data_IF_096861915205
#
_entry.id   IF_096861915205
#
_cell.length_a   1.000
_cell.length_b   1.000
_cell.length_c   1.000
_cell.angle_alpha   90.00
_cell.angle_beta   90.00
_cell.angle_gamma   90.00
#
_symmetry.space_group_name_H-M   'P 1'
#
loop_
_entity.id
_entity.type
_entity.pdbx_description
1 polymer ?
#
# COMPACT_ATOMS: atom_id res chain seq x y z
N UNK A 1 -19.06 3.23 3.16
CA UNK A 1 -17.77 3.20 1.91
C UNK A 1 -16.54 2.65 2.60
N UNK A 2 -15.51 1.61 2.08
CA UNK A 2 -14.48 1.39 2.72
C UNK A 2 -13.57 2.36 1.77
N UNK A 3 -12.82 2.81 3.14
CA UNK A 3 -11.69 4.04 2.51
C UNK A 3 -10.30 2.95 3.06
N UNK A 4 -9.81 2.32 2.21
CA UNK A 4 -8.75 2.32 2.50
C UNK A 4 -6.96 2.53 2.39
N UNK A 5 -7.52 4.29 2.23
CA UNK A 5 -6.31 5.08 2.99
C UNK A 5 -6.01 5.29 4.20
N UNK A 6 -7.50 5.02 4.99
CA UNK A 6 -7.61 5.25 6.58
C UNK A 6 -7.08 3.71 6.92
N UNK A 7 -7.48 2.72 6.66
CA UNK A 7 -6.84 1.36 7.06
C UNK A 7 -5.68 1.47 6.86
N UNK A 8 -4.75 1.90 5.29
CA UNK A 8 -3.39 1.65 5.52
C UNK A 8 -2.47 3.00 6.51
N UNK A 9 -3.12 3.71 7.00
CA UNK A 9 -2.86 4.27 8.02
C UNK A 9 -2.94 3.88 9.65
N UNK A 10 -3.50 3.05 9.63
CA UNK A 10 -3.71 1.79 10.72
C UNK A 10 -2.26 1.43 11.24
N UNK A 11 -1.77 1.04 12.78
CA UNK A 11 -0.37 0.86 13.12
C UNK A 11 -0.66 -0.71 12.87
N UNK A 12 0.33 -1.22 12.07
CA UNK A 12 0.64 -2.57 11.67
C UNK A 12 -0.31 -3.42 13.26
N UNK A 13 -0.77 -4.80 13.11
CA UNK A 13 -0.96 -5.64 14.42
C UNK A 13 -0.12 -6.75 14.24
N UNK A 14 0.10 -7.07 13.10
CA UNK A 14 1.48 -8.36 13.81
C UNK A 14 2.63 -8.31 12.33
N UNK A 15 3.51 -9.26 12.85
CA UNK A 15 4.60 -8.94 11.94
C UNK A 15 5.10 -10.73 11.44
N UNK A 16 5.35 -10.98 10.22
CA UNK A 16 6.02 -12.21 10.17
C UNK A 16 7.55 -11.55 9.41
N UNK A 17 8.03 -12.96 9.64
CA UNK A 17 9.80 -13.14 9.89
C UNK A 17 9.64 -14.13 8.09
N UNK A 18 10.93 -13.63 8.33
CA UNK A 18 11.61 -14.60 6.95
C UNK A 18 11.87 -15.99 7.38
N UNK A 19 13.08 -15.51 8.65
CA UNK A 19 13.41 -17.22 9.52
C UNK A 19 12.98 -16.56 11.23
N UNK A 20 12.67 -17.93 11.82
CA UNK A 20 12.15 -17.53 13.46
C UNK A 20 13.46 -16.85 14.29
N UNK A 21 12.51 -15.56 14.96
CA UNK A 21 13.86 -14.96 15.67
C UNK A 21 13.95 -15.74 17.00
N UNK A 22 15.73 -15.71 17.15
CA UNK A 22 15.84 -15.80 18.63
C UNK A 22 14.48 -14.79 19.93
N UNK A 23 14.88 -16.63 19.85
CA UNK A 23 14.26 -16.29 21.44
C UNK A 23 12.37 -15.45 21.44
N UNK A 24 11.99 -16.22 20.43
CA UNK A 24 10.54 -16.09 20.09
C UNK A 24 9.96 -17.49 19.35
N UNK A 25 9.84 -18.76 19.69
CA UNK A 25 9.68 -19.56 18.85
C UNK A 25 7.95 -19.51 18.38
N UNK A 26 7.15 -18.81 18.69
CA UNK A 26 5.52 -18.62 17.97
C UNK A 26 5.57 -17.47 17.27
N UNK A 27 6.72 -16.73 16.91
CA UNK A 27 6.35 -15.63 15.36
C UNK A 27 5.93 -16.20 14.30
N UNK A 28 5.18 -15.39 13.68
CA UNK A 28 5.02 -15.97 12.06
C UNK A 28 6.15 -15.57 11.29
N UNK A 29 6.03 -16.88 10.68
CA UNK A 29 7.29 -16.97 9.60
C UNK A 29 6.44 -17.23 7.73
N UNK A 30 7.49 -17.05 7.02
CA UNK A 30 7.00 -17.16 5.99
C UNK A 30 7.16 -18.91 5.86
N UNK A 31 6.33 -19.73 4.85
CA UNK A 31 6.79 -20.86 4.47
C UNK A 31 8.00 -20.69 3.38
N UNK A 32 9.17 -21.24 3.68
CA UNK A 32 10.31 -21.24 2.62
C UNK A 32 9.56 -21.64 0.92
N UNK A 33 10.27 -21.07 0.10
CA UNK A 33 9.84 -20.78 -1.10
C UNK A 33 8.69 -20.61 -1.47
N UNK A 34 7.89 -19.54 -0.87
CA UNK A 34 6.52 -19.73 -0.73
C UNK A 34 6.24 -17.87 -1.39
N UNK A 35 7.51 -17.06 -0.72
CA UNK A 35 7.18 -15.82 -1.25
C UNK A 35 7.69 -15.36 -2.38
N UNK A 36 7.12 -14.49 -2.85
CA UNK A 36 7.08 -14.31 -4.07
C UNK A 36 6.41 -12.38 -3.95
N UNK A 37 7.34 -11.41 -5.12
CA UNK A 37 7.28 -10.35 -5.01
C UNK A 37 7.38 -9.85 -6.56
N UNK A 38 6.37 -8.68 -6.75
CA UNK A 38 6.65 -7.79 -7.82
C UNK A 38 6.38 -6.28 -7.75
N UNK A 39 7.45 -5.35 -8.32
CA UNK A 39 7.79 -4.49 -8.14
C UNK A 39 7.06 -3.47 -9.33
N UNK A 40 6.34 -2.29 -9.35
CA UNK A 40 6.03 -2.07 -10.80
C UNK A 40 6.33 -0.38 -10.83
N UNK A 41 7.07 -0.01 -11.28
CA UNK A 41 7.47 1.40 -11.56
C UNK A 41 6.58 2.29 -13.07
N UNK A 42 5.78 1.70 -13.79
CA UNK A 42 4.89 2.15 -14.56
C UNK A 42 3.72 2.46 -13.59
N UNK A 43 3.16 3.54 -13.77
CA UNK A 43 2.35 4.48 -13.42
C UNK A 43 2.17 4.57 -11.76
N UNK A 44 3.47 4.53 -11.81
CA UNK A 44 3.63 5.39 -10.10
C UNK A 44 4.30 6.80 -10.76
N UNK A 45 3.75 7.59 -9.53
CA UNK A 45 3.95 8.74 -9.34
C UNK A 45 4.72 9.53 -8.14
N UNK A 46 5.72 10.32 -8.11
CA UNK A 46 6.29 11.24 -7.41
C UNK A 46 5.61 12.64 -7.07
N UNK A 47 4.49 12.92 -7.52
CA UNK A 47 4.52 13.85 -7.74
C UNK A 47 2.61 14.00 -8.55
N UNK A 48 2.52 15.44 -8.41
CA UNK A 48 1.35 15.59 -9.53
C UNK A 48 0.78 16.87 -9.46
N UNK A 49 0.28 17.40 -10.96
CA UNK A 49 -0.16 19.03 -11.22
C UNK A 49 -1.71 18.74 -11.19
N UNK A 50 -2.44 19.69 -10.54
CA UNK A 50 -3.98 19.81 -11.28
C UNK A 50 -4.27 21.10 -11.56
N UNK A 51 -4.68 21.20 -13.09
CA UNK A 51 -5.16 22.75 -13.75
C UNK A 51 -6.31 22.43 -13.59
N UNK A 52 -7.09 23.48 -13.69
CA UNK A 52 -8.62 24.37 -13.35
C UNK A 52 -8.63 25.67 -13.47
N UNK A 53 -9.54 26.01 -14.13
CA UNK A 53 -10.30 27.20 -14.39
C UNK A 53 -10.56 27.86 -13.59
N UNK A 54 -10.48 29.31 -12.74
CA UNK A 54 -11.25 30.13 -11.71
C UNK A 54 -11.93 30.85 -12.84
N UNK A 55 -13.79 30.00 -12.47
CA UNK A 55 -14.87 31.59 -13.79
C UNK A 55 -14.18 32.40 -13.24
N UNK A 56 -14.44 33.27 -12.23
CA UNK A 56 -14.47 34.54 -11.50
C UNK A 56 -13.12 35.24 -12.06
N UNK A 57 -12.16 35.00 -12.22
CA UNK A 57 -10.91 35.60 -12.30
C UNK A 57 -10.28 35.68 -14.28
N UNK A 58 -10.93 34.31 -14.95
CA UNK A 58 -10.69 33.71 -16.42
C UNK A 58 -9.02 32.98 -16.20
N UNK A 59 -8.66 32.61 -15.80
CA UNK A 59 -7.26 32.12 -15.05
C UNK A 59 -6.78 31.27 -14.99
N UNK A 60 -6.51 30.26 -15.56
CA UNK A 60 -5.75 28.77 -15.50
C UNK A 60 -4.77 28.75 -14.07
N UNK A 61 -5.72 28.41 -13.31
CA UNK A 61 -4.82 27.69 -11.93
C UNK A 61 -3.99 25.84 -11.67
N UNK A 62 -2.82 26.41 -11.84
CA UNK A 62 -2.23 25.05 -11.20
C UNK A 62 -1.74 24.71 -9.74
N UNK A 63 -2.15 23.24 -9.55
CA UNK A 63 -2.17 23.02 -8.05
C UNK A 63 -0.95 21.69 -8.14
N UNK A 64 0.16 22.11 -7.46
CA UNK A 64 1.27 21.26 -7.35
C UNK A 64 1.64 20.47 -6.25
N UNK A 65 1.97 19.13 -6.10
CA UNK A 65 2.50 18.34 -4.76
C UNK A 65 3.43 17.48 -5.20
N UNK A 66 4.53 17.43 -4.20
CA UNK A 66 5.73 16.19 -4.43
C UNK A 66 6.90 16.36 -5.49
N UNK A 67 7.43 16.19 -6.02
CA UNK A 67 8.05 16.51 -7.05
C UNK A 67 7.96 16.41 -8.31
N UNK A 68 9.15 17.10 -9.43
CA UNK A 68 8.56 16.84 -10.66
C UNK A 68 9.51 15.67 -11.60
N UNK A 69 9.64 14.99 -10.98
CA UNK A 69 10.34 13.78 -11.86
C UNK A 69 9.25 13.11 -12.37
N UNK A 70 7.83 12.22 -11.97
CA UNK A 70 6.93 11.76 -12.20
C UNK A 70 5.65 12.27 -11.91
N UNK A 71 5.18 13.47 -13.01
CA UNK A 71 3.96 13.68 -11.98
C UNK A 71 2.83 13.40 -13.18
N UNK A 72 1.49 13.32 -12.12
CA UNK A 72 0.56 12.57 -12.52
C UNK A 72 -0.26 14.47 -12.70
N UNK A 73 -0.72 14.65 -14.28
CA UNK A 73 -1.24 15.79 -14.25
C UNK A 73 -3.01 15.43 -14.27
N UNK A 74 -3.52 16.23 -13.87
CA UNK A 74 -4.96 16.44 -13.54
C UNK A 74 -5.47 17.62 -14.15
N UNK A 75 -6.94 17.14 -14.72
CA UNK A 75 -7.84 18.42 -15.07
C UNK A 75 -9.27 18.31 -15.00
N UNK A 76 -9.89 19.52 -14.46
CA UNK A 76 -10.91 19.29 -14.23
C UNK A 76 -11.58 20.48 -13.61
N UNK A 77 -12.72 20.35 -12.68
CA UNK A 77 -13.72 21.15 -12.51
C UNK A 77 -13.66 21.19 -11.04
N UNK A 78 -13.11 22.31 -9.89
CA UNK A 78 -12.83 21.90 -8.69
C UNK A 78 -13.56 23.05 -8.11
N UNK A 79 -14.12 23.50 -6.67
CA UNK A 79 -14.82 23.79 -5.71
C UNK A 79 -13.45 25.33 -5.34
N UNK A 80 -12.08 24.88 -4.94
CA UNK A 80 -11.07 25.45 -4.65
C UNK A 80 -9.69 24.81 -4.63
N UNK A 81 -8.33 25.42 -4.20
CA UNK A 81 -7.11 24.85 -4.07
C UNK A 81 -7.19 24.13 -3.52
N UNK A 82 -8.07 23.71 -2.37
CA UNK A 82 -7.91 22.57 -1.25
C UNK A 82 -8.20 21.42 -2.01
N UNK A 83 -9.54 21.57 -2.83
CA UNK A 83 -10.14 20.34 -3.12
C UNK A 83 -9.26 19.99 -4.32
N UNK A 84 -9.01 20.79 -4.75
CA UNK A 84 -7.92 20.05 -5.59
C UNK A 84 -6.64 19.62 -5.60
N UNK A 85 -6.02 20.02 -4.64
CA UNK A 85 -5.09 19.26 -3.86
C UNK A 85 -5.26 18.20 -2.93
N UNK A 86 -6.81 17.75 -2.67
CA UNK A 86 -7.12 16.81 -1.84
C UNK A 86 -7.61 15.26 -3.22
N UNK A 87 -7.96 15.92 -4.27
CA UNK A 87 -8.20 15.04 -5.33
C UNK A 87 -6.77 14.67 -6.07
N UNK A 88 -5.75 15.75 -6.42
CA UNK A 88 -3.94 15.03 -7.00
C UNK A 88 -4.07 14.20 -5.80
N UNK A 89 -3.91 14.28 -4.61
CA UNK A 89 -2.93 13.56 -3.76
C UNK A 89 -3.99 12.05 -3.81
N UNK A 90 -4.98 12.31 -3.43
CA UNK A 90 -6.03 10.65 -3.46
C UNK A 90 -5.64 10.14 -4.95
N UNK A 91 -5.53 10.96 -6.01
CA UNK A 91 -5.76 9.83 -7.55
C UNK A 91 -3.75 9.42 -7.43
N UNK A 92 -2.89 9.95 -6.89
CA UNK A 92 -1.92 9.63 -7.04
C UNK A 92 -1.92 8.52 -5.62
N UNK A 93 -1.95 8.77 -4.74
CA UNK A 93 -2.41 7.22 -4.03
C UNK A 93 -2.63 6.05 -4.08
N UNK A 94 -3.80 6.17 -4.74
CA UNK A 94 -4.63 5.24 -6.09
C UNK A 94 -3.81 4.95 -6.99
N UNK A 95 -3.00 5.27 -7.43
CA UNK A 95 -2.14 4.96 -8.93
C UNK A 95 -1.08 4.52 -8.13
N UNK A 96 -0.31 5.10 -7.66
CA UNK A 96 0.80 4.45 -6.49
C UNK A 96 0.38 2.83 -5.48
N UNK A 97 -0.59 2.69 -5.21
CA UNK A 97 -1.22 1.74 -4.73
C UNK A 97 -0.61 0.11 -5.30
N UNK A 98 -0.13 -0.56 -4.68
CA UNK A 98 0.82 -1.95 -5.29
C UNK A 98 1.76 -1.53 -6.56
N UNK A 99 2.05 -0.77 -6.05
CA UNK A 99 3.58 -0.49 -7.04
C UNK A 99 4.55 -1.52 -6.73
N UNK A 100 4.59 -2.32 -5.19
CA UNK A 100 5.17 -3.10 -4.81
C UNK A 100 4.29 -3.87 -4.37
N UNK A 101 4.03 -5.34 -4.75
CA UNK A 101 3.11 -6.21 -4.15
C UNK A 101 4.15 -7.90 -3.62
N UNK A 102 3.80 -8.48 -2.79
CA UNK A 102 4.04 -9.42 -2.02
C UNK A 102 3.24 -10.23 -1.93
N UNK A 103 3.25 -11.90 -2.24
CA UNK A 103 2.08 -13.10 -1.62
C UNK A 103 3.79 -13.86 -0.99
N UNK A 104 2.75 -14.59 0.02
CA UNK A 104 3.66 -15.54 0.89
C UNK A 104 2.35 -16.52 1.44
N UNK A 105 2.71 -17.65 1.67
CA UNK A 105 2.00 -18.54 3.01
C UNK A 105 2.65 -18.68 4.18
N UNK A 106 2.22 -18.57 4.74
CA UNK A 106 2.53 -18.98 6.62
C UNK A 106 1.41 -20.02 7.31
N UNK A 107 1.89 -20.50 8.54
CA UNK A 107 1.06 -21.19 9.20
C UNK A 107 -0.27 -20.52 9.99
N UNK A 108 -1.25 -21.20 9.46
CA UNK A 108 -2.58 -20.40 9.87
C UNK A 108 -2.85 -19.63 11.03
N UNK A 109 -3.12 -18.15 10.72
CA UNK A 109 -2.91 -17.49 11.51
C UNK A 109 -4.57 -16.77 11.68
N UNK A 110 -5.22 -17.25 12.73
CA UNK A 110 -6.77 -16.94 12.61
C UNK A 110 -7.11 -15.43 12.42
N UNK A 111 -6.02 -14.45 13.58
CA UNK A 111 -6.58 -13.57 13.71
C UNK A 111 -6.05 -12.73 12.33
N UNK A 112 -5.69 -13.29 11.41
CA UNK A 112 -5.27 -12.59 9.76
C UNK A 112 -6.65 -12.03 9.33
N UNK A 113 -6.72 -10.87 8.87
CA UNK A 113 -7.64 -10.69 8.23
C UNK A 113 -7.15 -9.33 7.01
N UNK A 114 -8.10 -9.03 6.05
CA UNK A 114 -8.09 -8.25 4.84
C UNK A 114 -8.18 -6.91 5.52
N UNK A 115 -7.43 -5.96 4.81
CA UNK A 115 -7.19 -4.63 5.36
C UNK A 115 -6.85 -4.34 6.90
N UNK A 116 -5.92 -5.47 7.39
CA UNK A 116 -5.02 -5.32 8.10
C UNK A 116 -3.88 -4.47 7.80
N UNK A 117 -2.57 -4.27 8.30
CA UNK A 117 -1.04 -3.42 8.49
C UNK A 117 -0.61 -4.87 9.17
N UNK A 118 0.73 -5.09 8.63
CA UNK A 118 1.66 -5.74 9.02
C UNK A 118 2.88 -5.35 9.02
N UNK A 119 3.64 -6.00 9.41
CA UNK A 119 5.82 -5.30 9.24
C UNK A 119 6.14 -7.09 8.46
N UNK A 120 6.94 -6.98 7.46
CA UNK A 120 7.40 -7.62 7.22
C UNK A 120 9.31 -7.46 7.55
N UNK A 121 9.40 -8.58 8.04
CA UNK A 121 11.29 -8.63 8.42
C UNK A 121 11.82 -9.49 8.08
N UNK A 122 12.76 -9.47 7.29
CA UNK A 122 14.58 -10.35 7.11
C UNK A 122 14.50 -10.35 5.32
N UNK A 123 13.56 -9.53 4.43
CA UNK A 123 13.73 -9.41 3.32
C UNK A 123 14.55 -8.36 2.79
N UNK A 124 15.49 -7.94 3.39
CA UNK A 124 16.22 -6.70 2.88
C UNK A 124 15.54 -5.63 2.58
N UNK A 125 15.30 -5.15 1.50
CA UNK A 125 15.08 -3.64 0.73
C UNK A 125 13.26 -3.96 0.69
N UNK A 126 12.74 -5.02 0.73
CA UNK A 126 11.53 -5.11 0.67
C UNK A 126 10.98 -5.29 1.92
N UNK A 127 11.59 -5.24 3.43
CA UNK A 127 11.20 -4.94 4.49
C UNK A 127 9.87 -3.45 4.73
N UNK A 128 8.74 -3.53 6.01
CA UNK A 128 8.62 -2.49 5.42
C UNK A 128 7.12 -3.29 6.27
N UNK A 129 6.30 -2.37 6.48
CA UNK A 129 4.89 -1.71 6.25
C UNK A 129 4.16 -2.52 5.32
N UNK A 130 2.94 -3.10 5.33
CA UNK A 130 2.28 -3.55 4.31
C UNK A 130 0.87 -3.81 4.79
N UNK A 131 0.17 -3.83 3.73
CA UNK A 131 -1.29 -3.49 3.70
C UNK A 131 -2.10 -4.74 3.06
N UNK A 132 -3.17 -5.37 3.66
CA UNK A 132 -3.27 -7.00 3.62
C UNK A 132 -4.09 -6.69 2.52
N UNK A 133 -3.97 -6.82 1.11
CA UNK A 133 -5.07 -6.91 -0.42
C UNK A 133 -6.03 -8.06 0.22
N UNK A 134 -5.04 -9.31 -0.08
CA UNK A 134 -5.88 -10.27 0.31
C UNK A 134 -5.52 -11.81 1.26
N UNK A 135 -6.56 -12.35 2.06
CA UNK A 135 -6.31 -13.19 2.79
C UNK A 135 -7.54 -14.54 2.77
N UNK A 136 -6.36 -15.42 2.34
CA UNK A 136 -7.47 -16.68 2.20
C UNK A 136 -6.87 -17.87 3.37
N UNK A 137 -7.94 -18.44 4.50
CA UNK A 137 -7.31 -19.20 5.11
C UNK A 137 -7.42 -20.69 4.38
N UNK A 138 -6.55 -21.63 4.36
CA UNK A 138 -7.00 -22.96 4.06
C UNK A 138 -6.44 -24.28 5.01
N UNK A 139 -7.73 -25.18 5.10
CA UNK A 139 -7.52 -26.11 6.02
C UNK A 139 -7.50 -27.66 5.29
N UNK A 140 -6.32 -27.99 5.15
CA UNK A 140 -6.49 -29.59 4.33
C UNK A 140 -5.72 -30.75 5.53
N UNK A 141 -6.22 -32.30 5.38
CA UNK A 141 -5.53 -33.33 6.13
C UNK A 141 -4.53 -33.54 5.56
N UNK A 142 -3.58 -32.86 4.40
CA UNK A 142 -2.43 -33.37 4.14
C UNK A 142 -1.35 -32.12 4.50
N UNK A 143 -1.81 -31.09 4.57
CA UNK A 143 -1.21 -29.55 4.30
C UNK A 143 -1.38 -29.22 5.92
N UNK A 144 -2.37 -29.28 6.54
CA UNK A 144 -2.87 -28.49 7.68
C UNK A 144 -3.43 -26.98 7.73
N UNK A 145 -3.63 -26.13 8.70
CA UNK A 145 -3.92 -25.03 8.00
C UNK A 145 -2.94 -23.86 8.23
N UNK A 146 -3.38 -23.07 7.26
CA UNK A 146 -2.68 -22.47 6.16
C UNK A 146 -3.27 -20.96 6.07
N UNK A 147 -2.30 -19.78 5.90
CA UNK A 147 -3.03 -18.55 5.53
C UNK A 147 -1.71 -18.17 4.72
N UNK A 148 -2.68 -17.63 3.40
CA UNK A 148 -2.31 -16.76 2.27
C UNK A 148 -2.67 -15.74 2.17
N UNK A 149 -1.78 -15.12 2.06
CA UNK A 149 -1.17 -13.21 2.15
C UNK A 149 -1.27 -12.99 0.57
N UNK A 150 -1.89 -11.92 0.21
CA UNK A 150 -1.68 -10.56 -0.78
C UNK A 150 -1.73 -9.32 -0.40
N UNK A 151 -0.02 -8.61 0.06
CA UNK A 151 -0.51 -7.92 0.36
C UNK A 151 0.65 -6.58 -0.47
N UNK A 152 0.18 -5.10 -0.68
CA UNK A 152 0.88 -4.11 -1.21
C UNK A 152 1.70 -3.20 -0.13
N UNK A 153 2.86 -2.90 -0.37
CA UNK A 153 4.07 -2.25 0.45
C UNK A 153 3.34 -0.79 0.87
N UNK A 154 2.55 -0.44 1.89
CA UNK A 154 3.46 1.16 2.41
C UNK A 154 3.67 2.15 2.52
N UNK A 155 4.21 2.84 1.41
CA UNK A 155 5.52 3.53 0.84
C UNK A 155 4.61 4.74 1.92
N UNK A 156 5.93 5.77 2.20
CA UNK A 156 5.55 6.97 2.88
C UNK A 156 5.69 7.97 1.76
N UNK A 157 4.40 8.02 1.39
CA UNK A 157 4.43 9.70 0.37
C UNK A 157 3.95 10.53 0.81
N UNK A 158 4.63 11.49 1.25
CA UNK A 158 4.83 13.07 1.70
C UNK A 158 4.43 13.85 0.56
N UNK A 159 3.06 14.10 0.44
CA UNK A 159 2.49 15.41 -0.28
C UNK A 159 2.11 16.57 0.86
N UNK A 160 3.28 17.09 1.21
CA UNK A 160 3.28 18.31 2.37
C UNK A 160 3.22 19.51 0.90
#
# INVERSE_FOLDING_TARGET
MYDREKYKAKDPVWTVYEHQPVGNPTALCVEPGSFKWNTKLTGTYTGGLYTYTNKQKKININVKVGTDERQLKLTGKVSSEADAKARLIAAIKNANHGATQISFTMLGYPAGASAQCFNLVGYGKMDGKYFVDQLEHSISPSGGYKTQVKASKVEKEDFA
#
